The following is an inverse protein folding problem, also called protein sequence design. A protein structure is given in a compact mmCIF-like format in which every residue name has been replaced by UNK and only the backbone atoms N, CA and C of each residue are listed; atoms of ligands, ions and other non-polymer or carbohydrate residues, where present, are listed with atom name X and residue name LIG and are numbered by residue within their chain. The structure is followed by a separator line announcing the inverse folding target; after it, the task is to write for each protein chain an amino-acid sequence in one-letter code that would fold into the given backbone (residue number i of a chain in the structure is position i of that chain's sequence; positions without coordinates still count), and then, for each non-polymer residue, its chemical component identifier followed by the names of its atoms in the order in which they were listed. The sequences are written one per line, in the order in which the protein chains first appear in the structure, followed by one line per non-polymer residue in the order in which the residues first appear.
data_IF_162565512644
#
_entry.id   IF_162565512644
#
_cell.length_a   1.000
_cell.length_b   1.000
_cell.length_c   1.000
_cell.angle_alpha   90.00
_cell.angle_beta   90.00
_cell.angle_gamma   90.00
#
_symmetry.space_group_name_H-M   'P 1'
#
loop_
_entity.id
_entity.type
_entity.pdbx_description
1 polymer ?
#
# COMPACT_ATOMS: atom_id res chain seq x y z
N UNK A 1 19.93 -0.49 16.06
CA UNK A 1 19.95 -1.97 15.30
C UNK A 1 18.12 -1.92 14.87
N UNK A 2 17.35 -1.41 14.15
CA UNK A 2 16.08 -1.94 14.29
C UNK A 2 16.14 -3.10 13.54
N UNK A 3 16.36 -4.72 13.93
CA UNK A 3 15.70 -6.11 13.68
C UNK A 3 14.15 -5.96 13.42
N UNK A 4 14.17 -5.47 12.51
CA UNK A 4 12.59 -5.73 11.18
C UNK A 4 12.12 -7.53 12.09
N UNK A 5 10.92 -7.37 12.75
CA UNK A 5 10.55 -8.61 12.95
C UNK A 5 10.04 -8.95 11.66
N UNK A 6 10.13 -9.75 11.19
CA UNK A 6 9.39 -10.41 9.92
C UNK A 6 7.99 -10.55 10.08
N UNK A 7 7.42 -10.88 11.40
CA UNK A 7 5.79 -11.28 11.54
C UNK A 7 5.10 -9.93 11.44
N UNK A 8 5.53 -8.52 11.47
CA UNK A 8 4.98 -7.16 10.96
C UNK A 8 4.19 -7.04 10.30
N UNK A 9 2.84 -7.94 10.13
CA UNK A 9 1.87 -7.59 8.86
C UNK A 9 1.54 -6.24 8.29
N UNK A 10 1.64 -6.14 7.40
CA UNK A 10 1.57 -4.58 6.42
C UNK A 10 0.29 -5.22 6.18
N UNK A 11 -0.87 -4.10 6.02
CA UNK A 11 -1.75 -3.72 5.95
C UNK A 11 -1.94 -3.00 4.79
N UNK A 12 -1.94 -2.73 3.51
CA UNK A 12 -2.50 -1.65 2.51
C UNK A 12 -4.35 -1.66 2.45
N UNK A 13 -4.63 -0.97 2.23
CA UNK A 13 -6.02 -0.15 2.37
C UNK A 13 -6.35 0.81 0.48
N UNK A 14 -7.36 1.12 0.29
CA UNK A 14 -8.04 1.94 -0.49
C UNK A 14 -9.27 1.81 -0.23
N UNK A 15 -9.41 3.53 0.73
CA UNK A 15 -10.49 3.58 1.54
C UNK A 15 -10.27 3.38 2.40
N UNK A 16 -11.49 2.28 2.73
CA UNK A 16 -11.80 1.28 4.01
C UNK A 16 -11.34 -0.03 3.24
N UNK A 17 -11.01 -0.23 2.31
CA UNK A 17 -11.28 -2.05 1.65
C UNK A 17 -9.90 -2.17 1.39
N UNK A 18 -9.49 -3.55 1.95
CA UNK A 18 -7.75 -4.04 2.06
C UNK A 18 -7.68 -4.02 0.30
N UNK A 19 -6.14 -3.86 -0.02
CA UNK A 19 -6.00 -4.46 -1.10
C UNK A 19 -5.46 -5.94 -1.52
N UNK A 20 -6.34 -6.80 -2.07
CA UNK A 20 -5.67 -7.77 -2.31
C UNK A 20 -4.55 -8.14 -3.48
N UNK A 21 -3.33 -7.92 -2.98
CA UNK A 21 -2.07 -7.82 -3.78
C UNK A 21 -2.29 -9.15 -4.31
N UNK A 22 -1.66 -9.97 -3.94
CA UNK A 22 -1.94 -11.37 -4.57
C UNK A 22 -2.95 -12.14 -5.57
N UNK A 23 -4.09 -11.28 -4.97
CA UNK A 23 -5.69 -10.98 -6.45
C UNK A 23 -5.72 -10.42 -7.39
N UNK A 24 -4.68 -8.86 -7.42
CA UNK A 24 -4.60 -8.05 -8.07
C UNK A 24 -4.12 -7.83 -9.50
N UNK A 25 -3.65 -9.23 -10.30
CA UNK A 25 -3.26 -9.64 -11.56
C UNK A 25 -1.89 -8.94 -11.89
N UNK A 26 -1.12 -8.07 -10.86
CA UNK A 26 -0.15 -7.04 -10.75
C UNK A 26 -0.32 -5.60 -11.00
N UNK A 27 -1.86 -5.36 -10.74
CA UNK A 27 -2.10 -3.94 -10.54
C UNK A 27 -1.51 -3.60 -9.20
N UNK A 28 -1.70 -4.36 -7.88
CA UNK A 28 -0.20 -3.73 -7.15
C UNK A 28 0.84 -4.48 -7.14
N UNK A 29 1.69 -4.05 -6.52
CA UNK A 29 3.25 -4.49 -6.22
C UNK A 29 3.63 -3.97 -4.30
N UNK A 30 3.30 -4.30 -3.84
CA UNK A 30 4.47 -3.97 -2.39
C UNK A 30 5.86 -4.30 -2.06
N UNK A 31 6.58 -3.45 -2.09
CA UNK A 31 8.11 -3.28 -1.40
C UNK A 31 8.44 -2.60 -0.34
N UNK A 32 9.20 -3.59 0.14
CA UNK A 32 9.77 -3.08 1.66
C UNK A 32 11.56 -2.89 1.72
N UNK A 33 11.79 -2.10 1.71
CA UNK A 33 13.80 -1.24 1.82
C UNK A 33 13.67 -0.79 2.96
N UNK A 34 14.55 -1.06 4.03
CA UNK A 34 14.46 -0.41 5.39
C UNK A 34 13.30 -0.41 6.05
N UNK A 35 13.35 0.90 6.94
CA UNK A 35 11.94 1.28 7.10
C UNK A 35 10.85 1.93 5.89
N UNK A 36 11.31 1.71 4.63
CA UNK A 36 10.85 2.23 3.71
C UNK A 36 9.68 1.65 3.26
N UNK A 37 8.95 1.38 2.98
CA UNK A 37 7.36 1.02 2.67
C UNK A 37 6.74 1.96 1.30
N UNK A 38 6.52 0.67 0.37
CA UNK A 38 5.89 1.18 -1.18
C UNK A 38 5.02 0.53 -1.32
N UNK A 39 3.98 0.95 -2.25
CA UNK A 39 2.91 0.37 -2.71
C UNK A 39 3.15 0.94 -4.10
N UNK A 40 3.60 -0.13 -5.56
CA UNK A 40 3.50 0.24 -6.63
C UNK A 40 2.07 0.04 -7.48
N UNK A 41 1.41 1.31 -8.05
CA UNK A 41 0.08 1.01 -8.81
C UNK A 41 0.77 1.02 -10.31
N UNK A 42 0.17 0.13 -10.84
CA UNK A 42 0.48 -0.37 -12.21
C UNK A 42 -0.30 -0.06 -13.26
N UNK A 43 -0.38 1.11 -14.30
CA UNK A 43 -1.59 1.28 -15.46
C UNK A 43 -2.15 1.95 -14.76
N UNK A 44 -2.33 2.76 -13.96
CA UNK A 44 -3.16 4.05 -13.31
C UNK A 44 -4.28 4.61 -14.36
N UNK A 45 -5.62 4.60 -13.82
CA UNK A 45 -6.72 4.90 -14.12
C UNK A 45 -7.63 5.76 -13.13
N UNK A 46 -8.57 6.46 -13.83
CA UNK A 46 -9.78 7.44 -12.92
C UNK A 46 -10.10 6.50 -11.51
N UNK A 47 -10.28 5.14 -11.79
CA UNK A 47 -11.15 4.06 -10.82
C UNK A 47 -10.14 4.35 -9.65
N UNK A 48 -8.60 4.34 -9.73
CA UNK A 48 -7.39 4.05 -9.14
C UNK A 48 -7.09 5.02 -7.49
N UNK A 49 -8.02 6.20 -8.45
CA UNK A 49 -8.31 7.37 -7.65
C UNK A 49 -8.66 7.38 -5.81
N UNK A 50 -8.54 8.14 -5.22
CA UNK A 50 -8.53 8.28 -3.65
C UNK A 50 -7.44 7.57 -2.77
N UNK A 51 -8.20 7.60 -1.22
CA UNK A 51 -6.94 7.30 -0.23
C UNK A 51 -6.42 6.25 -0.49
N UNK A 52 -5.06 6.35 0.03
CA UNK A 52 -4.73 4.70 0.37
C UNK A 52 -4.01 4.75 1.72
N UNK A 53 -4.07 3.69 2.22
CA UNK A 53 -3.08 3.78 3.85
C UNK A 53 -3.05 2.41 3.96
N UNK A 54 -1.64 2.43 4.69
CA UNK A 54 -0.77 1.47 5.03
C UNK A 54 -0.69 1.38 6.71
N UNK A 55 -1.24 0.10 7.34
CA UNK A 55 -0.93 -0.21 8.81
C UNK A 55 0.08 -1.60 8.75
N UNK A 56 1.34 -0.63 10.04
CA UNK A 56 2.77 -1.09 10.26
C UNK A 56 2.32 -1.17 11.77
N UNK A 57 2.21 -2.91 12.33
CA UNK A 57 2.27 -2.72 13.97
C UNK A 57 1.06 -1.18 14.77
N UNK A 58 1.50 -0.35 15.10
CA UNK A 58 0.57 0.29 16.16
C UNK A 58 0.44 1.68 14.97
N UNK A 59 1.58 1.93 13.95
CA UNK A 59 1.50 3.19 13.23
C UNK A 59 0.34 2.45 11.93
N UNK A 60 -0.36 4.05 11.66
CA UNK A 60 -1.05 4.21 10.38
C UNK A 60 -0.48 5.29 9.62
N UNK A 61 -0.45 5.34 8.27
CA UNK A 61 -0.26 5.59 7.42
C UNK A 61 -0.62 6.10 6.07
N UNK A 62 -0.92 7.75 5.45
CA UNK A 62 -2.38 7.64 4.63
C UNK A 62 -2.01 8.55 3.70
N UNK A 63 -2.20 8.64 2.36
CA UNK A 63 -1.93 9.47 1.42
C UNK A 63 -2.96 9.17 0.35
N UNK A 64 -3.54 10.45 -0.31
CA UNK A 64 -4.48 10.50 -1.58
C UNK A 64 -3.52 10.35 -2.92
N UNK A 65 -4.32 9.82 -3.77
CA UNK A 65 -3.78 9.71 -5.06
C UNK A 65 -5.02 10.10 -6.21
N UNK A 66 -4.29 11.54 -6.42
CA UNK A 66 -5.36 11.92 -7.62
C UNK A 66 -4.78 11.35 -8.78
N UNK A 67 -5.71 11.44 -9.72
CA UNK A 67 -5.25 10.89 -11.18
C UNK A 67 -5.81 12.31 -12.12
N UNK A 68 -5.26 12.41 -12.79
CA UNK A 68 -5.76 14.13 -14.38
C UNK A 68 -6.23 13.10 -15.03
N UNK A 69 -7.16 13.78 -15.61
CA UNK A 69 -7.48 13.61 -17.42
C UNK A 69 -7.10 13.63 -17.98
#
# INVERSE_FOLDING_TARGET
MELKDPNVKMTWMKGNEPLRIQYSLGKYDVKQMGTKYMLVITNVNMNDAGIYSLSVGDKRMRAELTVLG
#
